data_IF_811051772496
#
_entry.id   IF_811051772496
#
_cell.length_a   1.000
_cell.length_b   1.000
_cell.length_c   1.000
_cell.angle_alpha   90.00
_cell.angle_beta   90.00
_cell.angle_gamma   90.00
#
_symmetry.space_group_name_H-M   'P 1'
#
loop_
_entity.id
_entity.type
_entity.pdbx_description
1 polymer ?
#
# COMPACT_ATOMS: atom_id res chain seq x y z
N UNK A 1 -21.63 -0.80 16.51
CA UNK A 1 -20.80 -1.60 16.37
C UNK A 1 -19.46 -0.70 17.01
N UNK A 2 -18.90 -1.10 17.60
CA UNK A 2 -17.30 -0.62 17.75
C UNK A 2 -15.93 -1.37 16.23
N UNK A 3 -15.78 -0.73 15.81
CA UNK A 3 -14.94 -1.44 14.55
C UNK A 3 -13.99 -1.85 15.37
N UNK A 4 -13.94 -3.57 14.66
CA UNK A 4 -12.41 -4.10 15.43
C UNK A 4 -11.24 -3.63 15.16
N UNK A 5 -10.36 -3.44 16.08
CA UNK A 5 -8.90 -2.66 16.29
C UNK A 5 -8.25 -3.72 14.90
N UNK A 6 -7.85 -2.91 13.98
CA UNK A 6 -7.29 -3.35 12.52
C UNK A 6 -6.23 -2.55 12.45
N UNK A 7 -5.34 -3.05 11.72
CA UNK A 7 -3.85 -2.61 10.92
C UNK A 7 -4.10 -2.29 9.53
N UNK A 8 -3.91 -1.20 9.55
CA UNK A 8 -3.60 -0.75 8.16
C UNK A 8 -2.01 -1.19 7.92
N UNK A 9 -1.97 -1.26 6.26
CA UNK A 9 -0.88 -1.98 5.37
C UNK A 9 -0.55 -1.16 4.54
N UNK A 10 -0.18 0.18 4.41
CA UNK A 10 0.18 1.36 3.22
C UNK A 10 0.94 0.79 2.11
N UNK A 11 0.95 0.49 1.05
CA UNK A 11 1.27 -0.31 0.03
C UNK A 11 1.66 1.59 -0.67
N UNK A 12 3.25 1.73 -1.16
CA UNK A 12 3.90 2.33 -2.13
C UNK A 12 4.23 2.33 -3.32
N UNK A 13 5.97 1.40 -3.35
CA UNK A 13 5.99 1.26 -4.39
C UNK A 13 6.72 -0.37 -3.93
N UNK A 14 6.22 -0.71 -2.89
CA UNK A 14 6.11 -2.26 -2.78
C UNK A 14 4.89 -2.97 -2.64
N UNK A 15 4.12 -2.52 -4.08
CA UNK A 15 2.92 -3.37 -4.41
C UNK A 15 3.32 -5.01 -4.91
N UNK A 16 2.98 -5.88 -3.66
CA UNK A 16 3.58 -7.34 -3.87
C UNK A 16 2.83 -7.69 -2.58
N UNK A 17 2.52 -8.83 -2.37
CA UNK A 17 2.29 -10.10 -1.24
C UNK A 17 3.10 -10.98 -0.99
N UNK A 18 3.94 -11.23 -2.23
CA UNK A 18 5.55 -11.62 -1.56
C UNK A 18 6.13 -11.16 -1.00
N UNK A 19 6.99 -12.05 -0.01
CA UNK A 19 8.27 -10.93 1.07
C UNK A 19 8.11 -9.83 1.14
N UNK A 20 6.73 -9.25 1.69
CA UNK A 20 6.81 -7.91 2.32
C UNK A 20 6.93 -8.27 3.76
N UNK A 21 7.89 -7.82 3.99
CA UNK A 21 7.74 -7.86 5.98
C UNK A 21 7.26 -6.91 6.19
N UNK A 22 6.37 -5.96 6.40
CA UNK A 22 5.25 -5.41 6.47
C UNK A 22 4.12 -6.00 6.65
N UNK A 23 3.49 -6.30 5.24
CA UNK A 23 2.63 -7.71 5.53
C UNK A 23 2.67 -8.76 6.09
N UNK A 24 3.66 -9.08 5.94
CA UNK A 24 4.42 -10.32 7.01
C UNK A 24 3.58 -9.92 8.64
N UNK A 25 4.70 -8.78 9.20
CA UNK A 25 4.22 -8.58 10.43
C UNK A 25 2.90 -8.25 10.62
N UNK A 26 2.15 -7.34 9.82
CA UNK A 26 0.46 -7.37 9.90
C UNK A 26 -0.02 -8.80 10.00
N UNK A 27 -0.14 -9.72 9.13
CA UNK A 27 -0.57 -10.72 9.56
C UNK A 27 0.03 -11.61 10.58
N UNK A 28 1.05 -11.80 10.90
CA UNK A 28 1.58 -12.24 12.86
C UNK A 28 0.52 -11.51 13.78
N UNK A 29 -0.16 -9.96 13.81
CA UNK A 29 -1.07 -9.62 14.54
C UNK A 29 -2.38 -10.48 14.64
N UNK A 30 -2.96 -10.97 14.20
CA UNK A 30 -3.96 -11.92 13.78
C UNK A 30 -5.05 -10.68 14.31
N UNK A 31 -5.15 -9.66 13.66
CA UNK A 31 -6.07 -8.66 13.55
C UNK A 31 -6.41 -8.44 12.38
N UNK A 32 -7.53 -7.67 11.54
CA UNK A 32 -8.04 -7.46 10.52
C UNK A 32 -7.47 -6.38 9.52
N UNK A 33 -6.93 -6.68 8.55
CA UNK A 33 -5.93 -6.14 7.63
C UNK A 33 -6.24 -5.13 6.82
N UNK A 34 -6.33 -4.07 6.75
CA UNK A 34 -6.89 -2.71 5.73
C UNK A 34 -5.71 -2.64 5.03
N UNK A 35 -5.69 -2.85 3.98
CA UNK A 35 -4.80 -2.66 2.34
C UNK A 35 -5.20 -1.21 2.44
N UNK A 36 -4.06 -0.45 2.01
CA UNK A 36 -4.17 1.06 1.52
C UNK A 36 -3.15 1.41 0.93
N UNK A 37 -3.60 1.92 -0.32
CA UNK A 37 -2.85 2.61 -1.24
C UNK A 37 -2.82 3.96 -1.36
N UNK A 38 -2.26 5.19 -1.43
CA UNK A 38 -2.70 6.58 -1.39
C UNK A 38 -2.15 7.13 -3.26
N UNK A 39 -3.06 7.61 -4.03
CA UNK A 39 -3.26 7.92 -4.59
C UNK A 39 -2.22 9.32 -4.43
N UNK A 40 -1.05 10.43 -4.63
CA UNK A 40 -0.63 11.32 -4.78
C UNK A 40 -0.22 11.77 -6.12
N UNK A 41 -1.16 12.26 -7.10
CA UNK A 41 -0.77 13.58 -8.27
C UNK A 41 -0.35 14.14 -8.33
N UNK A 42 0.31 15.22 -7.33
CA UNK A 42 1.14 16.38 -7.46
C UNK A 42 2.79 15.89 -7.00
N UNK A 43 2.55 14.04 -6.68
CA UNK A 43 3.61 13.36 -6.71
C UNK A 43 4.51 13.76 -5.53
N UNK A 44 5.78 12.84 -5.20
CA UNK A 44 6.43 13.32 -3.96
C UNK A 44 7.54 14.36 -3.91
N UNK A 45 8.32 14.59 -2.99
CA UNK A 45 9.65 15.57 -3.41
C UNK A 45 10.52 15.48 -5.02
N UNK A 46 9.88 14.37 -5.38
CA UNK A 46 10.86 13.65 -6.35
C UNK A 46 9.56 14.49 -8.13
N UNK A 47 8.53 15.00 -8.09
CA UNK A 47 8.03 15.49 -9.23
C UNK A 47 6.79 14.23 -9.64
N UNK A 48 5.64 14.56 -10.03
CA UNK A 48 5.03 14.24 -10.71
C UNK A 48 5.62 12.69 -11.42
N UNK A 49 4.15 11.34 -11.25
CA UNK A 49 5.04 9.90 -11.63
C UNK A 49 4.91 10.29 -13.29
N UNK A 50 5.52 9.99 -14.11
CA UNK A 50 5.40 9.85 -15.90
C UNK A 50 4.78 9.42 -16.31
N UNK A 51 4.19 8.72 -17.27
CA UNK A 51 2.64 8.24 -18.08
C UNK A 51 3.07 6.84 -17.76
N UNK A 52 4.44 6.37 -18.65
CA UNK A 52 4.51 4.83 -18.45
C UNK A 52 4.80 4.20 -17.06
N UNK A 53 5.04 5.00 -16.38
CA UNK A 53 5.01 4.72 -14.65
C UNK A 53 3.27 4.72 -13.98
N UNK A 54 2.50 5.81 -14.66
CA UNK A 54 1.15 5.40 -14.11
C UNK A 54 0.61 4.55 -14.90
N UNK A 55 0.90 3.91 -15.86
CA UNK A 55 0.41 2.47 -17.10
C UNK A 55 0.74 1.31 -16.17
N UNK A 56 2.06 1.15 -15.94
CA UNK A 56 2.42 0.04 -15.09
C UNK A 56 1.89 0.04 -13.78
N UNK A 57 1.64 1.52 -12.70
CA UNK A 57 1.10 1.19 -11.42
C UNK A 57 -0.05 0.98 -11.65
N UNK A 58 -1.48 1.08 -12.92
CA UNK A 58 -2.51 0.81 -12.91
C UNK A 58 -2.52 -0.75 -12.75
N UNK A 59 -1.55 -1.39 -13.33
CA UNK A 59 -1.38 -2.76 -13.44
C UNK A 59 -1.14 -3.74 -12.48
N UNK A 60 0.06 -3.00 -10.95
CA UNK A 60 0.39 -3.52 -10.45
C UNK A 60 -0.68 -3.98 -9.32
#
# INVERSE_FOLDING_TARGET
MATPDSVIVWFRRDLRLHDNPALLHAVKLQRPITPLFIWDEAGTTDGPTGAASRWWLHHS
#
